data_IF_698050550755
#
_entry.id   IF_698050550755
#
_cell.length_a   1.000
_cell.length_b   1.000
_cell.length_c   1.000
_cell.angle_alpha   90.00
_cell.angle_beta   90.00
_cell.angle_gamma   90.00
#
_symmetry.space_group_name_H-M   'P 1'
#
loop_
_entity.id
_entity.type
_entity.pdbx_description
1 polymer ?
#
# COMPACT_ATOMS: atom_id res chain seq x y z
N UNK A 1 -16.92 -13.61 13.43
CA UNK A 1 -15.99 -13.24 12.15
C UNK A 1 -14.55 -14.09 12.10
N UNK A 2 -14.02 -15.18 11.43
CA UNK A 2 -12.45 -15.57 11.43
C UNK A 2 -11.70 -14.72 10.84
N UNK A 3 -10.84 -13.74 11.92
CA UNK A 3 -9.49 -13.09 12.18
C UNK A 3 -8.34 -13.77 11.31
N UNK A 4 -8.27 -14.82 11.81
CA UNK A 4 -6.95 -15.40 10.99
C UNK A 4 -7.01 -15.27 9.63
N UNK A 5 -8.02 -15.71 9.16
CA UNK A 5 -8.15 -15.84 7.57
C UNK A 5 -8.67 -14.47 6.73
N UNK A 6 -9.10 -13.10 7.50
CA UNK A 6 -8.54 -11.96 6.96
C UNK A 6 -7.73 -10.77 6.92
N UNK A 7 -6.89 -10.92 5.82
CA UNK A 7 -5.72 -10.10 5.20
C UNK A 7 -5.81 -9.12 5.21
N UNK A 8 -5.04 -8.47 6.02
CA UNK A 8 -4.96 -6.54 6.11
C UNK A 8 -3.00 -6.52 6.18
N UNK A 9 -3.17 -5.29 5.69
CA UNK A 9 -1.71 -4.46 5.90
C UNK A 9 -0.54 -5.20 5.10
N UNK A 10 -0.89 -6.30 3.92
CA UNK A 10 -0.15 -6.82 2.88
C UNK A 10 1.06 -6.20 2.22
N UNK A 11 0.87 -4.36 1.96
CA UNK A 11 1.48 -3.98 1.41
C UNK A 11 2.63 -3.63 2.53
N UNK A 12 2.49 -3.75 3.37
CA UNK A 12 3.57 -3.73 4.90
C UNK A 12 4.83 -4.86 4.49
N UNK A 13 4.58 -5.66 3.96
CA UNK A 13 5.25 -7.03 3.40
C UNK A 13 5.74 -7.35 1.92
N UNK A 14 5.09 -6.52 0.82
CA UNK A 14 6.19 -6.69 -0.47
C UNK A 14 7.27 -5.76 -0.30
N UNK A 15 7.62 -6.99 -1.16
CA UNK A 15 9.15 -6.52 -1.41
C UNK A 15 10.30 -6.61 -0.38
N UNK A 16 9.57 -7.21 0.78
CA UNK A 16 11.27 -7.23 2.09
C UNK A 16 11.20 -8.72 2.24
N UNK A 17 11.77 -9.01 2.87
CA UNK A 17 12.47 -10.45 3.43
C UNK A 17 12.00 -10.77 4.49
N UNK A 18 11.56 -11.71 4.74
CA UNK A 18 10.70 -12.37 5.91
C UNK A 18 12.18 -11.97 7.30
N UNK A 19 13.27 -11.92 7.37
CA UNK A 19 14.14 -11.64 8.25
C UNK A 19 14.57 -10.05 8.78
N UNK A 20 13.73 -9.16 7.99
CA UNK A 20 13.91 -8.26 7.94
C UNK A 20 13.30 -7.76 9.65
N UNK A 21 13.75 -7.02 10.44
CA UNK A 21 13.71 -6.22 11.93
C UNK A 21 11.99 -6.00 11.71
N UNK A 22 11.55 -5.18 10.53
CA UNK A 22 10.22 -4.13 10.69
C UNK A 22 9.24 -5.67 10.41
N UNK A 23 9.46 -6.57 9.26
CA UNK A 23 8.48 -6.97 9.14
C UNK A 23 8.32 -8.42 10.38
N UNK A 24 8.99 -8.81 11.35
CA UNK A 24 9.26 -9.27 12.32
C UNK A 24 8.73 -8.72 13.66
N UNK A 25 8.89 -7.32 13.48
CA UNK A 25 7.86 -6.67 14.10
C UNK A 25 6.01 -6.55 13.67
N UNK A 26 5.68 -6.75 12.93
CA UNK A 26 4.98 -6.44 12.01
C UNK A 26 4.16 -7.98 12.07
N UNK A 27 4.60 -9.08 12.00
CA UNK A 27 4.14 -10.37 12.28
C UNK A 27 3.13 -10.59 13.45
N UNK A 28 3.90 -9.80 14.83
CA UNK A 28 3.54 -9.68 16.49
C UNK A 28 1.73 -9.30 16.29
N UNK A 29 1.96 -8.22 15.34
CA UNK A 29 0.54 -7.60 14.97
C UNK A 29 -0.46 -8.14 14.25
N UNK A 30 -0.37 -9.22 13.31
CA UNK A 30 -0.69 -9.67 12.39
C UNK A 30 -2.08 -10.38 12.72
N UNK A 31 -2.83 -10.67 12.51
CA UNK A 31 -4.00 -11.43 12.91
C UNK A 31 -4.05 -12.80 12.29
N UNK A 32 -3.55 -13.00 11.13
CA UNK A 32 -2.82 -13.56 10.23
C UNK A 32 -1.81 -14.23 10.18
N UNK A 33 -1.17 -15.84 9.90
CA UNK A 33 0.14 -16.48 9.73
C UNK A 33 0.89 -15.88 8.66
N UNK A 34 2.37 -15.77 8.84
CA UNK A 34 3.27 -15.31 8.30
C UNK A 34 4.51 -16.53 7.85
N UNK A 35 4.49 -17.14 7.36
CA UNK A 35 6.07 -18.10 7.30
C UNK A 35 6.81 -17.27 6.36
N UNK A 36 8.13 -18.18 6.71
CA UNK A 36 9.47 -17.98 5.43
C UNK A 36 9.21 -19.20 4.79
N UNK A 37 9.35 -18.58 2.83
CA UNK A 37 9.19 -19.48 1.94
C UNK A 37 10.47 -18.97 1.28
N UNK A 38 11.61 -19.73 0.96
CA UNK A 38 12.73 -19.19 0.13
C UNK A 38 13.36 -17.82 0.58
N UNK A 39 13.35 -17.34 1.91
CA UNK A 39 13.52 -16.52 2.55
C UNK A 39 12.66 -15.11 2.23
N UNK A 40 11.77 -15.26 1.70
CA UNK A 40 10.56 -13.84 1.38
C UNK A 40 9.16 -14.24 2.65
N UNK A 41 8.39 -13.40 3.13
CA UNK A 41 7.39 -13.70 3.79
C UNK A 41 6.29 -14.17 2.66
N UNK A 42 5.66 -15.43 3.13
CA UNK A 42 4.53 -16.07 2.63
C UNK A 42 2.87 -15.71 3.50
N UNK A 43 2.01 -15.67 3.25
CA UNK A 43 0.94 -15.51 4.36
C UNK A 43 -0.31 -16.51 4.29
N UNK A 44 -0.16 -17.11 4.84
CA UNK A 44 -1.58 -18.36 5.33
C UNK A 44 -2.62 -18.16 5.45
N UNK A 45 -3.28 -18.80 5.07
CA UNK A 45 -4.98 -18.69 4.94
C UNK A 45 -5.78 -20.37 4.90
N UNK A 46 -6.68 -19.85 5.68
CA UNK A 46 -7.18 -21.40 5.34
C UNK A 46 -8.81 -20.74 4.16
N UNK A 47 -8.85 -21.24 2.89
CA UNK A 47 -9.81 -21.52 2.09
C UNK A 47 -10.39 -22.62 1.94
N UNK A 48 -11.49 -22.55 1.75
CA UNK A 48 -12.33 -23.80 1.65
C UNK A 48 -12.00 -25.49 2.03
N UNK A 49 -11.56 -25.18 3.26
CA UNK A 49 -11.10 -25.94 4.21
C UNK A 49 -9.67 -26.39 3.75
N UNK A 50 -9.02 -25.90 2.86
CA UNK A 50 -7.84 -25.60 2.70
C UNK A 50 -6.78 -24.67 2.87
N UNK A 51 -5.41 -25.42 3.54
CA UNK A 51 -4.55 -24.11 3.77
C UNK A 51 -3.94 -24.17 2.59
N UNK A 52 -4.19 -22.62 2.19
CA UNK A 52 -3.07 -21.94 1.14
C UNK A 52 -2.47 -20.82 1.49
N UNK A 53 -1.63 -20.47 0.81
CA UNK A 53 -0.21 -19.91 0.93
C UNK A 53 -0.21 -18.84 -0.36
N UNK A 54 0.01 -17.59 0.08
CA UNK A 54 0.16 -16.58 -1.30
C UNK A 54 1.10 -15.54 -0.82
N UNK A 55 1.62 -14.96 -1.53
CA UNK A 55 2.80 -14.08 -1.41
C UNK A 55 1.92 -12.53 -1.52
N UNK A 56 2.91 -11.74 -0.51
CA UNK A 56 2.36 -9.95 -0.62
C UNK A 56 1.51 -9.70 -1.87
N UNK A 57 2.30 -9.94 -2.91
CA UNK A 57 2.15 -9.09 -3.81
C UNK A 57 0.90 -9.56 -4.50
N UNK A 58 0.83 -11.69 -4.62
CA UNK A 58 -0.66 -12.04 -4.97
C UNK A 58 -1.80 -11.35 -3.92
N UNK A 59 -1.50 -11.19 -2.68
CA UNK A 59 -2.97 -10.50 -1.84
C UNK A 59 -3.01 -9.09 -2.18
N UNK A 60 -2.24 -8.38 -2.65
CA UNK A 60 -2.36 -6.72 -3.32
C UNK A 60 -2.84 -7.02 -4.76
N UNK A 61 -2.38 -7.90 -5.71
CA UNK A 61 -3.19 -8.16 -6.98
C UNK A 61 -4.59 -8.72 -6.60
N UNK A 62 -5.09 -9.03 -5.89
CA UNK A 62 -6.74 -9.67 -5.72
C UNK A 62 -7.39 -8.34 -5.62
N UNK A 63 -7.06 -7.11 -4.79
CA UNK A 63 -7.54 -5.61 -3.86
C UNK A 63 -7.87 -5.18 -5.41
N UNK A 64 -6.01 -4.96 -6.50
CA UNK A 64 -5.92 -4.36 -7.57
C UNK A 64 -7.17 -5.20 -8.55
N UNK A 65 -7.49 -6.35 -8.55
CA UNK A 65 -8.47 -6.57 -9.33
C UNK A 65 -10.11 -6.52 -9.01
N UNK A 66 -9.70 -5.99 -7.52
CA UNK A 66 -11.42 -5.68 -6.94
C UNK A 66 -11.65 -4.53 -7.57
N UNK A 67 -10.34 -3.32 -7.74
CA UNK A 67 -10.82 -1.97 -7.99
C UNK A 67 -10.51 -1.91 -10.00
N UNK A 68 -10.14 -3.11 -10.95
CA UNK A 68 -10.27 -3.42 -11.90
C UNK A 68 -11.67 -3.60 -12.41
N UNK A 69 -12.53 -4.27 -11.70
CA UNK A 69 -14.13 -4.56 -11.46
C UNK A 69 -14.75 -3.18 -11.01
N UNK A 70 -14.23 -2.53 -10.56
CA UNK A 70 -15.53 -0.99 -10.17
C UNK A 70 -14.86 -0.56 -11.30
N UNK A 71 -14.21 -0.25 -11.70
CA UNK A 71 -13.55 0.78 -12.97
C UNK A 71 -14.44 0.23 -14.00
N UNK A 72 -14.19 -1.41 -14.53
CA UNK A 72 -15.25 -2.21 -15.59
C UNK A 72 -16.45 -1.53 -15.27
N UNK A 73 -17.40 -1.79 -14.28
CA UNK A 73 -18.39 -1.72 -13.90
C UNK A 73 -18.84 0.06 -13.82
N UNK A 74 -17.74 1.26 -13.84
CA UNK A 74 -18.73 2.41 -13.93
C UNK A 74 -18.23 2.74 -15.78
N UNK A 75 -17.07 1.99 -15.97
CA UNK A 75 -17.04 2.69 -17.51
C UNK A 75 -17.93 2.03 -18.39
N UNK A 76 -18.30 0.21 -18.44
CA UNK A 76 -18.90 -0.66 -19.09
C UNK A 76 -18.03 -1.09 -20.23
N UNK A 77 -16.90 -1.12 -20.15
CA UNK A 77 -15.80 -1.47 -20.65
C UNK A 77 -15.13 -1.92 -20.18
N UNK A 78 -14.38 -3.17 -20.49
CA UNK A 78 -12.42 -3.61 -19.97
C UNK A 78 -11.43 -2.61 -20.33
N UNK A 79 -11.06 -2.87 -18.72
CA UNK A 79 -9.99 -1.49 -18.37
C UNK A 79 -8.42 -3.04 -18.16
N UNK A 80 -7.78 -2.40 -19.11
CA UNK A 80 -6.49 -3.05 -19.47
C UNK A 80 -5.12 -2.56 -19.40
N UNK A 81 -5.10 -1.20 -18.73
CA UNK A 81 -4.15 -0.30 -18.97
C UNK A 81 -4.33 0.36 -17.16
N UNK A 82 -3.51 0.30 -16.28
CA UNK A 82 -3.50 1.43 -15.44
C UNK A 82 -2.04 1.82 -15.00
N UNK A 83 -2.30 3.20 -14.39
CA UNK A 83 -0.98 3.64 -13.31
C UNK A 83 -1.18 3.01 -12.17
N UNK A 84 -0.16 2.49 -11.71
CA UNK A 84 -0.52 1.93 -10.35
C UNK A 84 1.12 2.55 -8.89
N UNK A 85 0.12 2.98 -8.09
CA UNK A 85 1.63 2.94 -6.77
C UNK A 85 1.96 1.94 -6.41
N UNK A 86 2.41 0.73 -6.95
CA UNK A 86 2.39 -0.49 -6.18
C UNK A 86 3.74 -1.11 -7.42
N UNK A 87 4.20 -2.05 -7.46
CA UNK A 87 5.25 -2.91 -7.79
C UNK A 87 4.72 -3.65 -8.97
N UNK A 88 5.48 -3.59 -10.07
CA UNK A 88 4.94 -4.31 -11.59
C UNK A 88 4.16 -5.23 -11.42
N UNK A 89 4.73 -6.07 -10.47
CA UNK A 89 4.33 -7.72 -10.86
C UNK A 89 2.74 -7.60 -10.25
N UNK A 90 2.81 -7.06 -8.83
CA UNK A 90 1.47 -6.80 -8.76
C UNK A 90 0.37 -6.51 -9.95
N UNK A 91 0.54 -5.43 -10.40
CA UNK A 91 -0.13 -4.89 -11.77
C UNK A 91 -0.12 -6.06 -13.01
N UNK A 92 0.74 -7.24 -13.36
CA UNK A 92 0.71 -8.03 -13.86
C UNK A 92 0.09 -9.09 -13.39
N UNK A 93 0.09 -9.79 -12.17
CA UNK A 93 -0.84 -10.30 -12.18
C UNK A 93 -2.66 -9.39 -11.92
N UNK A 94 -2.72 -8.78 -11.58
CA UNK A 94 -4.01 -8.39 -11.58
C UNK A 94 -4.63 -8.16 -13.17
N UNK A 95 -3.80 -8.49 -14.30
CA UNK A 95 -4.58 -8.29 -15.40
C UNK A 95 -4.35 -7.02 -16.59
N UNK A 96 -3.55 -6.23 -15.48
CA UNK A 96 -3.52 -4.90 -15.78
C UNK A 96 -2.16 -4.98 -16.55
N UNK A 97 -2.12 -3.91 -17.72
CA UNK A 97 -1.00 -3.67 -17.83
C UNK A 97 -0.21 -1.95 -17.28
N UNK A 98 0.60 -2.55 -16.45
CA UNK A 98 1.16 -0.95 -15.65
C UNK A 98 1.70 -0.37 -16.58
N UNK A 99 1.42 0.18 -17.22
CA UNK A 99 1.42 1.82 -17.79
C UNK A 99 2.90 2.36 -17.47
N UNK A 100 2.43 2.66 -15.99
CA UNK A 100 3.58 3.43 -15.49
C UNK A 100 3.69 3.08 -13.85
N UNK A 101 4.48 3.08 -13.17
CA UNK A 101 4.85 2.98 -11.44
C UNK A 101 5.13 4.36 -11.48
N UNK A 102 4.19 4.76 -10.03
CA UNK A 102 4.06 6.71 -10.05
C UNK A 102 4.11 6.03 -8.85
N UNK A 103 5.18 7.15 -7.93
CA UNK A 103 5.21 7.33 -6.40
C UNK A 103 4.09 8.10 -5.83
N UNK A 104 3.52 7.68 -4.69
CA UNK A 104 2.30 8.42 -3.97
C UNK A 104 2.30 9.82 -4.11
N UNK A 105 3.59 10.47 -3.68
CA UNK A 105 4.11 12.12 -4.10
C UNK A 105 4.22 12.63 -5.00
N UNK A 106 4.57 11.68 -5.87
CA UNK A 106 4.49 12.29 -7.71
C UNK A 106 2.74 12.47 -8.18
N UNK A 107 2.45 11.35 -7.77
CA UNK A 107 0.95 11.36 -8.26
C UNK A 107 0.29 12.56 -7.05
N UNK A 108 -0.13 12.69 -5.70
CA UNK A 108 -0.39 13.98 -5.45
C UNK A 108 0.12 15.18 -5.84
N UNK A 109 1.14 15.11 -6.58
CA UNK A 109 1.57 16.39 -6.91
C UNK A 109 0.88 16.89 -8.15
N UNK A 110 0.90 16.03 -9.07
CA UNK A 110 0.04 15.76 -10.46
C UNK A 110 -1.53 16.46 -9.94
N UNK A 111 -1.96 15.86 -9.21
CA UNK A 111 -4.03 15.99 -8.75
C UNK A 111 -3.92 17.01 -8.31
N UNK A 112 -2.97 17.88 -7.52
CA UNK A 112 -2.96 19.20 -6.96
C UNK A 112 -3.12 20.33 -8.41
N UNK A 113 -2.43 19.96 -9.55
CA UNK A 113 -2.17 20.76 -10.83
C UNK A 113 -0.87 21.55 -10.65
N UNK A 114 0.11 21.16 -9.62
CA UNK A 114 1.20 21.68 -9.22
C UNK A 114 2.25 21.68 -10.93
N UNK A 115 1.89 21.11 -11.52
CA UNK A 115 2.86 20.78 -13.09
C UNK A 115 2.34 21.73 -13.81
N UNK A 116 0.72 22.28 -13.65
CA UNK A 116 0.40 23.31 -14.44
C UNK A 116 0.22 24.68 -13.70
N UNK A 117 0.02 25.11 -12.36
CA UNK A 117 -0.05 26.06 -11.34
C UNK A 117 1.62 26.40 -11.25
N UNK A 118 2.29 25.87 -11.30
CA UNK A 118 3.98 26.79 -10.94
C UNK A 118 4.42 26.97 -12.34
N UNK A 119 5.16 28.02 -12.39
CA UNK A 119 6.12 28.72 -13.53
C UNK A 119 7.01 28.55 -12.51
N UNK A 120 8.36 27.59 -13.65
CA UNK A 120 9.68 27.75 -13.26
C UNK A 120 9.99 27.03 -11.91
N UNK A 121 11.04 26.75 -11.40
CA UNK A 121 11.43 26.07 -10.51
C UNK A 121 10.79 26.03 -8.68
N UNK A 122 10.00 25.16 -8.14
CA UNK A 122 9.42 25.18 -7.01
C UNK A 122 9.84 23.90 -6.02
N UNK A 123 9.59 24.45 -4.61
CA UNK A 123 9.67 23.26 -3.87
C UNK A 123 8.50 23.00 -3.11
N UNK A 124 8.16 21.99 -3.01
CA UNK A 124 6.61 21.04 -3.06
C UNK A 124 7.05 20.53 -1.73
N UNK A 125 6.60 20.34 -0.71
CA UNK A 125 6.54 19.87 0.92
C UNK A 125 4.72 19.00 0.26
N UNK A 126 5.13 17.54 0.54
CA UNK A 126 3.70 16.80 0.43
C UNK A 126 3.89 16.04 1.69
N UNK A 127 2.80 16.17 2.92
CA UNK A 127 2.25 15.57 4.17
C UNK A 127 1.43 14.82 3.90
N UNK A 128 1.71 13.00 4.33
CA UNK A 128 1.11 12.36 4.08
C UNK A 128 0.57 11.56 5.13
N UNK A 129 -1.12 11.82 5.84
CA UNK A 129 -1.08 11.13 7.02
C UNK A 129 -2.10 10.06 6.59
N UNK A 130 -1.71 9.02 6.55
CA UNK A 130 -2.85 7.82 6.47
C UNK A 130 -3.36 6.92 7.34
N UNK A 131 -3.72 6.14 7.52
CA UNK A 131 -4.63 4.76 8.30
C UNK A 131 -3.08 4.66 8.97
N UNK A 132 -2.29 4.29 8.43
CA UNK A 132 -1.20 3.31 9.32
C UNK A 132 0.09 3.83 8.60
N UNK A 133 0.84 5.12 8.07
CA UNK A 133 1.82 5.52 7.86
C UNK A 133 1.86 6.93 7.85
N UNK A 134 2.92 7.46 7.82
CA UNK A 134 2.74 9.02 7.71
C UNK A 134 4.15 8.91 7.03
N UNK A 135 4.04 9.74 6.19
CA UNK A 135 5.06 10.10 5.11
C UNK A 135 5.00 11.70 4.50
N UNK A 136 6.30 12.27 4.43
CA UNK A 136 6.84 13.65 3.89
C UNK A 136 7.28 13.48 3.15
N UNK A 137 7.89 13.96 2.22
CA UNK A 137 8.36 14.28 0.54
C UNK A 137 8.41 15.45 0.33
N UNK A 138 9.65 16.26 -0.34
CA UNK A 138 9.75 17.76 -0.71
C UNK A 138 10.27 17.05 -2.26
N UNK A 139 10.05 17.33 -2.74
CA UNK A 139 9.70 17.69 -4.65
C UNK A 139 9.83 18.75 -4.93
N UNK A 140 10.58 18.62 -6.27
CA UNK A 140 10.71 19.49 -6.82
C UNK A 140 10.33 19.66 -8.42
N UNK A 141 9.15 20.13 -8.64
CA UNK A 141 7.86 20.63 -9.87
C UNK A 141 8.88 20.47 -10.77
N UNK A 142 9.18 21.62 -11.12
CA UNK A 142 9.93 21.07 -12.65
C UNK A 142 10.53 20.77 -12.83
N UNK A 143 11.34 19.28 -11.94
CA UNK A 143 12.08 18.12 -12.50
C UNK A 143 11.41 16.88 -12.53
N UNK A 144 10.07 17.14 -11.63
CA UNK A 144 9.51 16.27 -10.74
C UNK A 144 10.27 14.94 -9.88
N UNK A 145 11.66 15.96 -9.87
CA UNK A 145 12.23 15.03 -8.84
C UNK A 145 12.28 15.04 -7.46
N UNK A 146 12.19 13.95 -6.93
CA UNK A 146 12.32 13.85 -5.20
C UNK A 146 13.63 14.16 -4.47
N UNK A 147 13.72 15.26 -3.71
CA UNK A 147 14.15 15.79 -3.21
C UNK A 147 14.75 15.14 -1.27
N UNK A 148 13.66 15.03 -1.06
CA UNK A 148 13.80 13.95 0.22
C UNK A 148 12.46 13.69 0.70
N UNK A 149 12.54 12.49 1.24
CA UNK A 149 11.81 11.65 1.96
C UNK A 149 11.67 11.49 3.10
N UNK A 150 10.73 11.75 3.93
CA UNK A 150 11.08 11.04 5.74
C UNK A 150 9.56 10.74 6.18
N UNK A 151 9.36 9.59 7.31
CA UNK A 151 7.88 9.33 7.31
C UNK A 151 8.23 8.52 8.77
N UNK A 152 7.21 7.78 9.27
CA UNK A 152 7.02 6.91 10.08
C UNK A 152 5.67 5.81 9.84
N UNK A 153 6.56 4.64 9.53
CA UNK A 153 5.92 3.59 8.43
C UNK A 153 4.38 3.21 9.76
N UNK A 154 4.56 3.30 10.77
CA UNK A 154 4.05 2.81 11.90
C UNK A 154 2.98 3.76 12.52
N UNK A 155 2.56 5.32 11.86
CA UNK A 155 2.01 6.05 12.81
C UNK A 155 0.17 6.38 11.53
N UNK A 156 -0.65 6.49 11.95
CA UNK A 156 -1.30 6.75 11.20
C UNK A 156 -2.97 7.16 12.23
N UNK A 157 -4.02 6.95 11.46
CA UNK A 157 -5.45 6.97 12.03
C UNK A 157 -5.54 5.76 12.82
N UNK A 158 -4.68 4.70 12.70
CA UNK A 158 -5.15 2.92 13.79
C UNK A 158 -4.33 3.90 15.54
N UNK A 159 -3.47 4.14 15.44
CA UNK A 159 -2.55 4.63 16.27
C UNK A 159 -4.16 5.87 17.24
N UNK A 160 -4.60 7.01 16.54
CA UNK A 160 -5.28 7.96 17.11
C UNK A 160 -6.64 6.87 17.54
N UNK A 161 -6.98 5.96 16.80
CA UNK A 161 -8.66 5.37 17.36
C UNK A 161 -8.05 4.14 18.41
N UNK A 162 -6.97 4.11 18.13
CA UNK A 162 -6.65 3.11 19.51
C UNK A 162 -6.07 3.87 20.80
N UNK A 163 -5.65 5.49 20.74
CA UNK A 163 -5.57 6.21 21.67
C UNK A 163 -7.24 6.33 22.31
N UNK A 164 -8.10 6.57 21.24
CA UNK A 164 -9.61 6.75 22.50
C UNK A 164 -10.10 5.31 22.48
N UNK A 165 -10.34 4.12 21.97
CA UNK A 165 -10.38 2.82 22.20
C UNK A 165 -9.57 2.92 23.89
N UNK A 166 -8.45 3.17 24.07
CA UNK A 166 -7.70 3.38 25.24
C UNK A 166 -8.79 4.06 26.38
N UNK A 167 -8.61 5.42 26.10
CA UNK A 167 -9.57 6.20 27.02
C UNK A 167 -11.23 5.74 27.63
N UNK A 168 -12.02 4.83 26.66
CA UNK A 168 -13.12 4.02 26.75
C UNK A 168 -13.21 2.87 27.39
N UNK A 169 -11.86 2.24 27.42
CA UNK A 169 -12.00 1.29 27.91
C UNK A 169 -11.44 1.45 29.87
N UNK A 170 -11.09 2.42 29.66
CA UNK A 170 -10.07 2.58 31.44
C UNK A 170 -11.20 3.33 32.28
N UNK A 171 -12.22 3.56 31.89
CA UNK A 171 -13.56 3.99 32.72
C UNK A 171 -14.61 3.01 32.74
#
# INVERSE_FOLDING_TARGET
MKPHNNVLDAKRLIGRKFKDAEVQANIKHFPFKVICKGGEPTIVVEYRGEQKEFTPEEIFSMVLTKMKEAAEAYLDIAVTNAVVTATKDVGAISGLNGLRIIKEPTAAAIAYGLDEKVTGQSNVLIFDLGGGAFDVSLLVVEEGILKAAAGDTHLGGEDFNNRLVNHFIQN
#
